data_IF_857894909435
#
_entry.id   IF_857894909435
#
_cell.length_a   1.000
_cell.length_b   1.000
_cell.length_c   1.000
_cell.angle_alpha   90.00
_cell.angle_beta   90.00
_cell.angle_gamma   90.00
#
_symmetry.space_group_name_H-M   'P 1'
#
loop_
_entity.id
_entity.type
_entity.pdbx_description
1 polymer ?
#
# COMPACT_ATOMS: atom_id res chain seq x y z
N UNK A 1 2.59 -0.10 -31.26
CA UNK A 1 1.95 -0.99 -29.95
C UNK A 1 2.37 -0.05 -28.65
N UNK A 2 1.92 0.92 -27.75
CA UNK A 2 2.49 1.23 -26.45
C UNK A 2 2.85 0.47 -25.44
N UNK A 3 4.19 0.61 -25.15
CA UNK A 3 4.96 -0.67 -24.71
C UNK A 3 4.78 -0.63 -22.58
N UNK A 4 4.06 -0.12 -22.59
CA UNK A 4 3.67 0.61 -20.85
C UNK A 4 2.58 -0.61 -20.36
N UNK A 5 1.46 -1.22 -21.33
CA UNK A 5 0.44 -1.42 -20.89
C UNK A 5 0.26 -2.55 -20.23
N UNK A 6 1.40 -3.27 -20.39
CA UNK A 6 1.55 -5.10 -19.87
C UNK A 6 2.41 -5.27 -18.71
N UNK A 7 1.98 -6.37 -17.68
CA UNK A 7 2.93 -6.64 -17.19
C UNK A 7 3.98 -7.03 -17.42
N UNK A 8 4.86 -7.03 -16.30
CA UNK A 8 6.08 -7.57 -16.31
C UNK A 8 6.10 -9.12 -15.66
N UNK A 9 6.39 -10.08 -15.93
CA UNK A 9 5.96 -11.05 -15.52
C UNK A 9 7.08 -11.46 -14.39
N UNK A 10 8.06 -10.94 -13.85
CA UNK A 10 8.70 -10.67 -12.74
C UNK A 10 7.83 -10.07 -11.68
N UNK A 11 7.72 -8.63 -12.12
CA UNK A 11 7.03 -7.89 -10.75
C UNK A 11 5.25 -8.71 -11.04
N UNK A 12 4.33 -9.08 -11.89
CA UNK A 12 3.46 -9.61 -11.47
C UNK A 12 3.00 -10.94 -10.57
N UNK A 13 4.47 -11.82 -10.90
CA UNK A 13 4.76 -12.93 -10.07
C UNK A 13 4.94 -12.86 -8.73
N UNK A 14 5.62 -11.49 -8.07
CA UNK A 14 6.44 -10.78 -7.22
C UNK A 14 5.00 -10.61 -6.16
N UNK A 15 4.16 -9.61 -7.19
CA UNK A 15 2.79 -8.83 -6.32
C UNK A 15 1.77 -10.14 -6.39
N UNK A 16 1.77 -10.98 -6.95
CA UNK A 16 0.46 -11.77 -6.62
C UNK A 16 1.52 -12.69 -5.36
N UNK A 17 2.40 -13.27 -5.18
CA UNK A 17 2.84 -13.75 -4.11
C UNK A 17 2.78 -12.81 -2.50
N UNK A 18 3.41 -11.50 -2.78
CA UNK A 18 3.05 -10.61 -2.10
C UNK A 18 1.48 -10.66 -1.02
N UNK A 19 0.22 -9.65 -2.38
CA UNK A 19 -0.99 -10.23 -2.00
C UNK A 19 -1.86 -11.40 -1.49
N UNK A 20 -1.12 -12.69 -1.53
CA UNK A 20 -1.21 -13.87 -1.23
C UNK A 20 -1.00 -14.37 0.29
N UNK A 21 0.45 -13.85 0.26
CA UNK A 21 1.15 -13.94 1.32
C UNK A 21 0.25 -13.03 3.02
N UNK A 22 0.04 -11.73 2.40
CA UNK A 22 -0.87 -10.66 3.23
C UNK A 22 -2.09 -11.72 3.52
N UNK A 23 -3.17 -12.29 2.60
CA UNK A 23 -4.12 -12.97 2.83
C UNK A 23 -4.41 -14.08 3.89
N UNK A 24 -2.72 -14.69 3.77
CA UNK A 24 -2.66 -15.83 4.35
C UNK A 24 -2.32 -15.53 5.99
N UNK A 25 -1.49 -14.33 6.12
CA UNK A 25 -1.24 -13.85 7.20
C UNK A 25 -2.50 -13.65 8.33
N UNK A 26 -3.70 -12.31 7.40
CA UNK A 26 -4.84 -12.74 7.78
C UNK A 26 -5.90 -13.54 7.93
N UNK A 27 -5.72 -14.56 7.49
CA UNK A 27 -6.48 -15.73 7.19
C UNK A 27 -7.83 -15.20 7.07
N UNK A 28 -7.52 -15.09 5.99
CA UNK A 28 -9.16 -14.35 5.02
C UNK A 28 -8.99 -15.20 3.92
N UNK A 29 -10.24 -15.28 2.96
CA UNK A 29 -10.03 -15.63 1.98
C UNK A 29 -11.66 -14.77 1.10
N UNK A 30 -11.20 -14.09 0.50
CA UNK A 30 -11.94 -12.62 -0.16
C UNK A 30 -12.34 -13.10 -1.54
N UNK A 31 -13.81 -11.59 -1.59
CA UNK A 31 -13.82 -11.59 -3.14
C UNK A 31 -12.96 -10.90 -3.62
N UNK A 32 -12.50 -11.28 -4.78
CA UNK A 32 -12.02 -10.24 -5.33
C UNK A 32 -12.55 -9.52 -6.56
N UNK A 33 -12.31 -8.73 -6.29
CA UNK A 33 -13.06 -6.94 -7.90
C UNK A 33 -11.99 -7.03 -8.16
N UNK A 34 -12.16 -5.72 -9.36
CA UNK A 34 -10.74 -5.36 -10.29
C UNK A 34 -11.51 -4.11 -10.94
N UNK A 35 -11.11 -3.40 -11.38
CA UNK A 35 -11.23 -1.94 -11.74
C UNK A 35 -11.60 -2.56 -13.76
N UNK A 36 -12.33 -2.32 -14.23
CA UNK A 36 -12.84 -3.01 -15.58
C UNK A 36 -12.06 -2.33 -16.55
N UNK A 37 -11.90 -1.10 -16.41
CA UNK A 37 -10.92 -0.38 -17.41
C UNK A 37 -9.74 -0.51 -17.60
N UNK A 38 -9.09 -1.64 -16.69
CA UNK A 38 -7.86 -1.66 -16.50
C UNK A 38 -7.40 -3.49 -16.28
N UNK A 39 -6.73 -3.77 -18.14
CA UNK A 39 -6.24 -5.00 -17.81
C UNK A 39 -5.45 -5.53 -16.95
N UNK A 40 -4.21 -4.55 -16.78
CA UNK A 40 -3.32 -4.89 -15.63
C UNK A 40 -3.88 -5.68 -14.43
N UNK A 41 -4.76 -4.80 -13.87
CA UNK A 41 -5.64 -4.96 -12.61
C UNK A 41 -6.59 -6.55 -12.63
N UNK A 42 -7.26 -6.65 -14.42
CA UNK A 42 -7.79 -7.42 -14.30
C UNK A 42 -7.15 -8.96 -14.17
N UNK A 43 -5.55 -8.78 -15.08
CA UNK A 43 -4.66 -10.12 -15.13
C UNK A 43 -4.01 -10.52 -13.87
N UNK A 44 -4.00 -9.37 -13.09
CA UNK A 44 -3.47 -9.69 -11.14
C UNK A 44 -4.39 -10.80 -10.64
N UNK A 45 -5.72 -10.22 -10.74
CA UNK A 45 -6.98 -10.67 -10.01
C UNK A 45 -6.38 -11.75 -10.36
N UNK A 46 -6.84 -12.15 -12.13
CA UNK A 46 -6.94 -13.92 -12.40
C UNK A 46 -6.00 -14.45 -11.73
N UNK A 47 -4.72 -14.01 -11.53
CA UNK A 47 -3.91 -15.09 -11.48
C UNK A 47 -3.84 -14.86 -9.76
N UNK A 48 -4.23 -14.09 -9.07
CA UNK A 48 -4.97 -14.84 -7.37
C UNK A 48 -5.98 -15.65 -7.36
N UNK A 49 -6.59 -15.42 -8.57
CA UNK A 49 -7.83 -16.22 -8.32
C UNK A 49 -7.41 -17.76 -8.52
N UNK A 50 -6.50 -17.81 -9.54
CA UNK A 50 -5.59 -19.07 -10.17
C UNK A 50 -5.12 -19.99 -8.59
N UNK A 51 -4.31 -18.71 -8.07
CA UNK A 51 -3.19 -19.31 -7.05
C UNK A 51 -4.17 -20.26 -6.04
N UNK A 52 -5.58 -19.03 -5.23
CA UNK A 52 -6.38 -19.19 -4.29
C UNK A 52 -6.75 -20.80 -4.53
N UNK A 53 -7.29 -20.89 -5.87
CA UNK A 53 -8.13 -22.20 -6.23
C UNK A 53 -7.02 -23.47 -6.01
N UNK A 54 -6.11 -23.28 -6.53
CA UNK A 54 -5.10 -24.24 -6.60
C UNK A 54 -4.41 -25.08 -4.97
N UNK A 55 -4.55 -23.16 -4.05
CA UNK A 55 -4.41 -23.44 -2.47
C UNK A 55 -5.25 -23.67 -1.91
N UNK A 56 -6.62 -24.38 -1.91
CA UNK A 56 -8.19 -24.02 -1.41
C UNK A 56 -8.18 -24.71 0.09
N UNK A 57 -7.49 -25.52 0.24
CA UNK A 57 -7.15 -26.18 1.56
C UNK A 57 -6.75 -24.90 2.68
N UNK A 58 -5.78 -24.24 2.36
CA UNK A 58 -5.13 -23.10 2.93
C UNK A 58 -5.50 -22.15 3.13
N UNK A 59 -6.67 -21.73 2.48
CA UNK A 59 -7.81 -20.93 2.69
C UNK A 59 -9.28 -21.29 3.04
N UNK A 60 -9.16 -22.47 4.02
CA UNK A 60 -10.09 -22.88 4.45
C UNK A 60 -10.39 -22.33 5.81
N UNK A 61 -10.81 -21.00 6.18
CA UNK A 61 -10.64 -20.32 7.48
C UNK A 61 -12.04 -20.52 7.98
N UNK A 62 -12.12 -20.79 9.17
CA UNK A 62 -13.72 -20.57 9.41
C UNK A 62 -13.64 -18.74 9.83
N UNK A 63 -14.89 -18.00 8.56
CA UNK A 63 -14.99 -16.67 8.53
C UNK A 63 -16.20 -16.18 8.70
N UNK A 64 -16.32 -14.88 9.40
CA UNK A 64 -17.55 -14.34 10.26
C UNK A 64 -18.49 -13.92 8.94
N UNK A 65 -17.14 -13.19 8.48
CA UNK A 65 -17.56 -11.84 7.34
C UNK A 65 -16.48 -12.28 5.95
N UNK A 66 -17.43 -12.27 4.77
CA UNK A 66 -16.70 -12.43 3.64
C UNK A 66 -16.17 -11.07 3.03
N UNK A 67 -14.63 -10.89 3.10
CA UNK A 67 -13.73 -10.06 2.91
C UNK A 67 -13.65 -9.75 1.58
N UNK A 68 -13.55 -8.16 1.08
CA UNK A 68 -13.37 -8.00 -0.28
C UNK A 68 -12.08 -8.02 -0.70
N UNK A 69 -11.28 -8.45 -1.70
CA UNK A 69 -9.78 -7.42 -2.03
C UNK A 69 -10.34 -6.76 -3.44
N UNK A 70 -10.25 -5.32 -3.30
CA UNK A 70 -10.48 -4.72 -4.08
C UNK A 70 -8.91 -4.25 -4.83
N UNK A 71 -8.42 -4.18 -6.66
CA UNK A 71 -7.60 -4.34 -6.76
C UNK A 71 -7.91 -2.96 -8.16
N UNK A 72 -7.49 -2.04 -7.87
CA UNK A 72 -7.60 -0.77 -8.35
C UNK A 72 -6.09 0.01 -9.72
N UNK A 73 -6.18 -0.06 -10.62
CA UNK A 73 -5.48 1.00 -11.01
C UNK A 73 -4.83 2.46 -11.10
N UNK A 74 -3.93 2.98 -10.45
CA UNK A 74 -3.30 4.16 -10.37
C UNK A 74 -3.39 5.14 -11.40
N UNK A 75 -3.35 4.74 -12.92
CA UNK A 75 -3.57 5.72 -13.68
C UNK A 75 -4.97 6.28 -13.97
N UNK A 76 -5.95 5.55 -12.91
CA UNK A 76 -7.18 6.82 -13.41
C UNK A 76 -7.44 8.05 -12.16
N UNK A 77 -6.31 7.57 -11.82
CA UNK A 77 -6.21 8.86 -10.61
C UNK A 77 -4.91 9.32 -10.28
N UNK A 78 -4.58 10.33 -12.07
CA UNK A 78 -2.97 10.34 -11.54
C UNK A 78 -2.83 11.72 -10.96
N UNK A 79 -4.21 12.59 -10.22
CA UNK A 79 -3.85 13.69 -9.74
C UNK A 79 -3.38 13.24 -8.40
N UNK A 80 -4.09 12.58 -7.46
CA UNK A 80 -4.05 12.33 -5.67
C UNK A 80 -2.21 12.95 -5.93
N UNK A 81 -1.70 11.46 -6.52
CA UNK A 81 -0.14 12.22 -6.15
C UNK A 81 0.44 13.07 -5.98
N UNK A 82 0.17 13.64 -6.81
CA UNK A 82 0.49 15.25 -7.25
C UNK A 82 0.16 16.52 -6.86
N UNK A 83 -0.82 15.99 -5.91
CA UNK A 83 -1.34 17.18 -5.02
C UNK A 83 -0.45 17.42 -3.55
N UNK A 84 -0.36 18.69 -3.16
CA UNK A 84 0.69 18.41 -1.87
C UNK A 84 -0.08 17.86 -0.55
N UNK A 85 -0.07 17.11 -0.14
CA UNK A 85 -0.59 16.59 1.42
C UNK A 85 -0.54 17.74 2.43
N UNK A 86 -1.65 18.03 2.95
CA UNK A 86 -1.54 18.60 4.59
C UNK A 86 -1.49 18.15 5.42
N UNK A 87 -1.80 16.37 5.18
CA UNK A 87 -1.94 15.77 6.83
C UNK A 87 -0.20 15.57 7.00
N UNK A 88 -0.04 14.93 8.24
CA UNK A 88 1.65 15.47 8.78
C UNK A 88 2.56 14.57 8.69
N UNK A 89 2.02 12.96 8.60
CA UNK A 89 2.77 11.93 8.16
C UNK A 89 2.90 12.19 6.26
N UNK A 90 2.10 12.66 5.49
CA UNK A 90 2.21 12.71 4.06
C UNK A 90 2.84 14.17 3.75
N UNK A 91 2.89 15.20 4.67
CA UNK A 91 4.21 16.38 4.16
C UNK A 91 4.96 16.30 5.02
N UNK A 92 5.58 15.15 5.94
CA UNK A 92 6.65 14.46 6.46
C UNK A 92 7.07 13.86 4.78
N UNK A 93 6.67 13.21 4.92
CA UNK A 93 7.29 12.16 3.89
C UNK A 93 7.29 13.13 2.00
N UNK A 94 6.63 14.09 1.88
CA UNK A 94 6.43 15.01 0.49
C UNK A 94 7.77 15.54 0.79
N UNK A 95 8.26 16.46 1.84
CA UNK A 95 9.26 17.17 2.49
C UNK A 95 10.63 16.87 2.10
N UNK A 96 10.53 15.43 3.01
CA UNK A 96 11.91 14.62 4.36
C UNK A 96 12.32 13.26 3.37
N UNK A 97 11.22 12.50 3.12
CA UNK A 97 10.93 11.21 2.61
C UNK A 97 11.38 10.22 3.71
N UNK A 98 10.59 9.91 4.27
CA UNK A 98 9.97 8.66 4.97
C UNK A 98 10.74 7.34 4.24
N UNK A 99 12.01 6.38 5.00
CA UNK A 99 12.31 5.60 4.90
C UNK A 99 12.13 4.68 5.82
N UNK A 100 11.44 3.15 5.65
CA UNK A 100 11.16 2.29 6.99
C UNK A 100 10.72 3.11 7.99
N UNK A 101 10.05 4.02 7.95
CA UNK A 101 9.72 4.69 8.94
C UNK A 101 10.73 5.60 9.75
N UNK A 102 11.53 5.92 8.90
CA UNK A 102 13.17 6.61 9.72
C UNK A 102 13.51 7.95 8.68
N UNK A 103 13.00 9.25 9.22
CA UNK A 103 13.62 10.39 8.68
C UNK A 103 15.07 11.25 8.79
N UNK A 104 15.85 11.44 7.55
CA UNK A 104 17.04 11.64 7.53
C UNK A 104 16.71 13.46 7.93
N UNK A 105 17.34 13.83 8.82
CA UNK A 105 17.69 15.18 9.16
C UNK A 105 18.45 16.05 9.15
N UNK A 106 19.96 15.07 8.20
CA UNK A 106 20.92 15.36 8.98
C UNK A 106 21.78 16.70 7.99
N UNK A 107 20.85 16.87 6.74
CA UNK A 107 21.50 17.90 5.91
C UNK A 107 20.57 19.44 6.35
N UNK A 108 19.94 19.53 7.53
CA UNK A 108 19.37 20.49 8.28
C UNK A 108 20.62 21.37 9.31
N UNK A 109 20.34 22.43 8.99
CA UNK A 109 21.34 23.47 9.67
C UNK A 109 20.75 23.53 11.48
N UNK A 110 21.45 23.15 11.88
CA UNK A 110 21.68 23.40 13.84
C UNK A 110 20.59 22.58 14.56
N UNK A 111 20.97 21.25 13.61
CA UNK A 111 20.18 19.86 14.31
C UNK A 111 21.26 19.20 15.47
N UNK A 112 20.97 18.90 16.17
CA UNK A 112 21.59 18.20 17.31
C UNK A 112 22.01 16.66 16.49
N UNK A 113 22.92 15.94 17.21
CA UNK A 113 23.39 14.65 16.88
C UNK A 113 22.20 13.59 16.86
N UNK A 114 21.50 13.66 17.89
CA UNK A 114 20.54 12.62 18.60
C UNK A 114 19.43 13.09 17.95
N UNK A 115 19.15 14.09 16.68
CA UNK A 115 18.25 14.56 15.98
C UNK A 115 18.19 13.93 14.20
N UNK A 116 19.70 13.55 14.10
CA UNK A 116 19.88 12.96 12.52
C UNK A 116 18.69 11.54 12.08
N UNK A 117 18.57 11.10 12.94
CA UNK A 117 17.91 10.22 12.48
C UNK A 117 16.30 10.43 13.42
N UNK A 118 15.48 10.80 12.91
CA UNK A 118 14.18 10.38 14.08
C UNK A 118 13.53 8.98 12.94
N UNK A 119 12.81 8.12 14.39
CA UNK A 119 12.15 7.31 13.78
C UNK A 119 10.39 7.63 13.58
N UNK A 120 9.65 7.33 13.16
CA UNK A 120 8.31 7.84 13.22
C UNK A 120 7.10 6.87 13.40
N UNK A 121 6.63 6.13 14.46
CA UNK A 121 6.07 4.93 14.67
C UNK A 121 4.76 5.21 15.10
N UNK A 122 3.86 5.28 14.88
CA UNK A 122 2.37 5.45 15.47
C UNK A 122 1.97 3.96 16.35
N UNK A 123 3.20 3.14 16.53
CA UNK A 123 2.87 2.46 17.88
C UNK A 123 3.79 2.74 18.63
N UNK A 124 4.54 3.54 18.60
CA UNK A 124 5.54 4.12 19.82
C UNK A 124 5.03 5.57 20.53
N UNK A 125 5.23 6.51 19.37
CA UNK A 125 4.76 8.18 19.69
C UNK A 125 3.33 8.17 19.40
N UNK A 126 2.76 8.37 21.03
CA UNK A 126 1.43 8.86 20.82
C UNK A 126 1.02 10.03 20.31
N UNK A 127 1.68 11.10 20.24
CA UNK A 127 1.91 12.87 19.59
C UNK A 127 1.64 11.95 17.86
N UNK A 128 2.27 11.42 17.47
CA UNK A 128 2.48 11.09 15.68
C UNK A 128 1.19 10.24 15.34
N UNK A 129 0.78 9.08 16.61
CA UNK A 129 -0.06 8.67 16.31
C UNK A 129 -1.47 9.22 16.31
N UNK A 130 -1.35 10.43 16.97
CA UNK A 130 -3.06 11.14 16.87
C UNK A 130 -3.11 12.17 15.46
N UNK A 131 -1.63 12.85 15.67
CA UNK A 131 -1.50 13.56 14.55
C UNK A 131 -1.33 13.29 13.24
N UNK A 132 -1.09 12.12 12.84
CA UNK A 132 -1.61 11.75 11.41
C UNK A 132 -2.59 11.35 10.60
N UNK A 133 -3.36 11.22 11.15
CA UNK A 133 -5.05 10.77 10.58
C UNK A 133 -5.87 12.29 10.26
N UNK A 134 -5.23 13.29 10.75
CA UNK A 134 -6.48 14.37 10.51
C UNK A 134 -6.63 14.56 9.20
N UNK A 135 -8.09 15.28 7.87
CA UNK A 135 -8.32 14.97 7.20
C UNK A 135 -7.65 15.87 6.27
N UNK A 136 -7.72 15.45 5.22
CA UNK A 136 -8.18 16.15 3.65
C UNK A 136 -9.29 15.89 2.75
N UNK A 137 -10.27 15.11 3.76
CA UNK A 137 -11.70 14.60 3.14
C UNK A 137 -12.64 15.90 3.88
N UNK A 138 -12.28 16.71 4.47
CA UNK A 138 -13.29 18.03 4.41
C UNK A 138 -13.43 19.16 3.60
N UNK A 139 -13.32 18.78 2.16
CA UNK A 139 -12.91 20.13 1.26
C UNK A 139 -14.33 19.26 0.26
#
# INVERSE_FOLDING_TARGET
>A
MIQGLTWNPVHLHRTVQGITSVLLSLKKCPYIRYQNSSDMAKRLAEKIREVLSKESNSFEFRQESNPILLIVDRRDDPVTPLLNQWTYQAMVHELLTINNNRVNLSHVKGISKELKEVVLSAEHDDFYANVSTFLCIDI
#
